data_IF_180431031935
#
_entry.id   IF_180431031935
#
_cell.length_a   1.000
_cell.length_b   1.000
_cell.length_c   1.000
_cell.angle_alpha   90.00
_cell.angle_beta   90.00
_cell.angle_gamma   90.00
#
_symmetry.space_group_name_H-M   'P 1'
#
loop_
_entity.id
_entity.type
_entity.pdbx_description
1 polymer ?
#
# COMPACT_ATOMS: atom_id res chain seq x y z
N UNK A 1 16.97 12.84 15.68
CA UNK A 1 16.24 12.74 13.87
C UNK A 1 15.78 10.80 14.23
N UNK A 2 14.62 11.67 13.80
CA UNK A 2 13.23 10.83 13.41
C UNK A 2 13.28 10.16 11.96
N UNK A 3 13.75 8.59 11.56
CA UNK A 3 13.32 8.24 10.52
C UNK A 3 12.02 8.36 10.31
N UNK A 4 11.48 9.04 9.08
CA UNK A 4 10.33 8.90 8.46
C UNK A 4 9.91 7.53 7.97
N UNK A 5 8.74 7.46 8.78
CA UNK A 5 8.22 5.94 8.24
C UNK A 5 8.07 5.88 7.03
N UNK A 6 8.02 4.04 6.48
CA UNK A 6 7.70 3.87 5.37
C UNK A 6 5.58 4.31 5.13
N UNK A 7 5.83 4.74 3.82
CA UNK A 7 4.44 4.75 3.11
C UNK A 7 3.75 3.77 2.35
N UNK A 8 2.65 3.18 2.86
CA UNK A 8 2.52 1.99 2.11
C UNK A 8 0.98 2.70 1.49
N UNK A 9 1.17 3.22 -0.27
CA UNK A 9 0.23 3.68 -0.87
C UNK A 9 -0.71 2.72 -1.10
N UNK A 10 -2.28 2.76 -1.06
CA UNK A 10 -2.95 1.90 -1.51
C UNK A 10 -3.71 2.69 -2.62
N UNK A 11 -3.95 2.15 -3.83
CA UNK A 11 -5.01 2.81 -5.14
C UNK A 11 -5.64 1.67 -5.79
N UNK A 12 -7.28 2.28 -5.11
CA UNK A 12 -8.38 2.13 -5.23
C UNK A 12 -9.31 2.99 -6.17
N UNK A 13 -10.36 2.58 -6.28
CA UNK A 13 -11.57 3.16 -7.58
C UNK A 13 -12.61 2.48 -7.09
N UNK A 14 -13.45 3.36 -6.64
CA UNK A 14 -15.00 3.34 -6.40
C UNK A 14 -15.65 2.50 -7.25
N UNK A 15 -15.30 2.39 -8.72
CA UNK A 15 -15.95 1.12 -9.22
C UNK A 15 -15.24 -0.13 -9.15
N UNK A 16 -13.89 -0.20 -8.82
CA UNK A 16 -13.52 -1.55 -8.48
C UNK A 16 -13.79 -2.18 -7.32
N UNK A 17 -14.87 -3.23 -7.93
CA UNK A 17 -15.21 -3.93 -6.37
C UNK A 17 -14.18 -5.16 -5.85
N UNK A 18 -13.19 -5.39 -6.60
CA UNK A 18 -12.12 -6.10 -5.77
C UNK A 18 -11.30 -5.06 -4.88
N UNK A 19 -10.82 -4.09 -5.26
CA UNK A 19 -10.55 -2.63 -4.53
C UNK A 19 -10.90 -2.24 -3.11
N UNK A 20 -12.64 -2.23 -3.18
CA UNK A 20 -13.31 -1.49 -2.51
C UNK A 20 -13.01 -2.65 -1.66
N UNK A 21 -12.92 -4.28 -1.59
CA UNK A 21 -13.54 -5.34 -0.82
C UNK A 21 -11.53 -5.13 0.11
N UNK A 22 -10.82 -4.60 -0.43
CA UNK A 22 -9.19 -4.22 0.32
C UNK A 22 -9.39 -3.08 1.37
N UNK A 23 -10.21 -2.14 1.21
CA UNK A 23 -10.08 -1.19 2.37
C UNK A 23 -10.58 -1.37 3.30
N UNK A 24 -10.70 -2.48 3.86
CA UNK A 24 -11.34 -3.05 5.54
C UNK A 24 -10.13 -3.27 5.77
N UNK A 25 -8.90 -4.33 4.86
CA UNK A 25 -7.76 -5.04 5.47
C UNK A 25 -7.12 -4.00 4.82
N UNK A 26 -7.08 -3.01 4.46
CA UNK A 26 -5.61 -1.69 4.42
C UNK A 26 -5.89 -1.20 5.52
N UNK A 27 -7.29 -0.91 5.83
CA UNK A 27 -7.91 0.08 7.48
C UNK A 27 -7.35 -0.52 8.60
N UNK A 28 -7.56 -1.74 8.54
CA UNK A 28 -6.81 -3.01 9.86
C UNK A 28 -5.23 -2.45 9.75
N UNK A 29 -4.65 -3.03 8.48
CA UNK A 29 -3.72 -3.12 8.15
C UNK A 29 -2.34 -1.66 8.80
N UNK A 30 -3.02 -0.53 8.76
CA UNK A 30 -3.03 1.14 9.23
C UNK A 30 -2.91 1.08 10.55
N UNK A 31 -4.11 0.49 10.93
CA UNK A 31 -4.25 0.42 12.80
C UNK A 31 -2.88 -0.58 12.80
N UNK A 32 -2.82 -1.71 12.72
CA UNK A 32 -1.91 -2.50 13.66
C UNK A 32 -0.69 -2.83 13.24
N UNK A 33 -0.05 -1.26 11.95
CA UNK A 33 1.37 -1.19 11.27
C UNK A 33 1.57 0.40 12.32
N UNK A 34 0.44 0.97 12.72
CA UNK A 34 1.13 2.58 12.36
C UNK A 34 2.15 3.24 13.31
N UNK A 35 2.43 2.38 14.17
CA UNK A 35 3.97 2.98 14.67
C UNK A 35 5.22 2.51 13.79
N UNK A 36 4.65 1.71 12.66
CA UNK A 36 5.88 1.10 11.66
C UNK A 36 5.92 1.74 10.41
N UNK A 37 4.70 2.09 9.63
CA UNK A 37 4.40 2.61 8.86
C UNK A 37 3.08 4.08 8.68
N UNK A 38 2.95 4.51 7.28
CA UNK A 38 1.73 5.24 7.17
C UNK A 38 1.33 4.55 6.43
N UNK A 39 -0.36 4.58 6.17
CA UNK A 39 -0.84 3.74 5.05
C UNK A 39 -1.52 5.08 4.60
N UNK A 40 -1.76 5.07 3.15
CA UNK A 40 -2.32 6.23 2.40
C UNK A 40 -3.39 5.57 0.87
N UNK A 41 -4.43 5.80 1.29
CA UNK A 41 -5.46 5.67 0.22
C UNK A 41 -5.47 6.62 -1.49
N UNK A 42 -5.18 6.11 -2.12
CA UNK A 42 -5.73 7.09 -3.32
C UNK A 42 -6.22 6.52 -4.35
N UNK A 43 -7.81 7.39 -4.25
CA UNK A 43 -8.68 6.94 -5.37
C UNK A 43 -7.77 7.93 -7.27
N UNK A 44 -7.97 6.64 -7.70
CA UNK A 44 -7.24 6.88 -8.86
C UNK A 44 -7.90 7.71 -9.90
N UNK A 45 -9.61 7.59 -10.05
CA UNK A 45 -10.16 8.10 -10.39
C UNK A 45 -10.38 9.64 -10.36
N UNK A 46 -9.74 10.07 -8.81
CA UNK A 46 -9.70 11.62 -8.39
C UNK A 46 -8.48 11.94 -8.50
N UNK A 47 -7.34 11.09 -8.67
CA UNK A 47 -6.17 11.48 -8.42
C UNK A 47 -5.36 10.89 -9.81
N UNK A 48 -5.95 10.90 -10.94
CA UNK A 48 -5.47 10.34 -11.83
C UNK A 48 -3.56 10.66 -12.35
N UNK A 49 -2.96 12.07 -11.39
CA UNK A 49 -1.71 12.33 -11.83
C UNK A 49 -0.79 11.41 -11.03
N UNK A 50 -1.38 10.77 -9.52
CA UNK A 50 -0.92 9.81 -9.12
C UNK A 50 -0.77 8.58 -9.20
N UNK A 51 -1.43 8.37 -9.89
CA UNK A 51 -1.77 6.90 -10.46
C UNK A 51 -0.71 7.03 -11.64
N UNK A 52 -0.57 7.64 -12.32
CA UNK A 52 0.87 7.85 -13.60
C UNK A 52 1.66 7.83 -13.11
N UNK A 53 2.41 8.72 -11.80
CA UNK A 53 3.21 8.59 -11.35
C UNK A 53 3.91 7.67 -10.55
N UNK A 54 3.18 6.85 -10.06
CA UNK A 54 3.44 5.52 -9.58
C UNK A 54 3.37 4.04 -10.96
N UNK A 55 2.59 4.81 -11.88
CA UNK A 55 2.75 4.13 -12.85
C UNK A 55 1.59 2.50 -12.83
N UNK A 56 0.54 3.14 -12.33
CA UNK A 56 -0.12 2.04 -12.05
C UNK A 56 -1.27 1.63 -13.03
N UNK A 57 -1.00 0.25 -13.44
CA UNK A 57 -2.13 0.06 -14.72
C UNK A 57 -3.07 -0.71 -14.71
N UNK A 58 -3.67 -1.25 -12.76
CA UNK A 58 -4.85 -1.56 -12.69
C UNK A 58 -4.99 -1.50 -10.69
N UNK A 59 -6.39 -1.56 -10.60
CA UNK A 59 -6.76 -1.18 -9.32
C UNK A 59 -7.47 -2.34 -8.70
N UNK A 60 -7.32 -3.18 -7.27
CA UNK A 60 -6.27 -2.45 -6.40
C UNK A 60 -4.94 -2.62 -6.88
N UNK A 61 -3.94 -1.78 -6.15
CA UNK A 61 -2.25 -2.37 -6.66
C UNK A 61 -1.90 -1.57 -5.29
N UNK A 62 -0.72 -2.05 -4.51
CA UNK A 62 -0.38 -1.43 -3.26
C UNK A 62 1.31 -0.83 -4.09
N UNK A 63 1.81 0.33 -3.22
CA UNK A 63 3.18 0.92 -3.61
C UNK A 63 4.00 1.15 -1.99
N UNK A 64 4.56 0.17 -1.80
CA UNK A 64 5.40 1.05 -0.71
C UNK A 64 6.60 1.52 -1.03
N UNK A 65 6.69 2.55 -0.44
CA UNK A 65 7.76 3.80 -0.60
C UNK A 65 8.39 4.21 0.64
N UNK A 66 9.74 4.37 0.93
CA UNK A 66 10.74 4.30 1.79
C UNK A 66 11.60 5.30 1.34
N UNK A 67 11.66 6.42 2.01
CA UNK A 67 12.22 7.82 1.98
C UNK A 67 11.10 8.64 0.12
N UNK A 68 11.84 9.00 -1.14
CA UNK A 68 11.41 9.28 -2.20
C UNK A 68 11.17 8.00 -3.12
N UNK A 69 11.05 6.39 -2.58
CA UNK A 69 11.67 5.52 -3.54
C UNK A 69 10.31 4.52 -3.66
N UNK A 70 9.89 4.50 -4.24
CA UNK A 70 9.23 2.77 -4.31
C UNK A 70 9.88 1.78 -4.00
N UNK A 71 9.74 0.71 -2.98
CA UNK A 71 10.95 -0.18 -2.60
C UNK A 71 9.99 -1.62 -2.96
N UNK A 72 8.45 -1.39 -3.05
CA UNK A 72 8.03 -2.92 -3.73
C UNK A 72 6.54 -2.61 -3.79
N UNK A 73 6.34 -3.04 -4.75
CA UNK A 73 4.33 -2.78 -5.36
C UNK A 73 3.91 -4.55 -5.22
N UNK A 74 2.58 -4.57 -5.24
CA UNK A 74 1.95 -5.35 -5.38
C UNK A 74 0.86 -5.19 -6.35
N UNK A 75 0.81 -5.86 -7.60
CA UNK A 75 -0.32 -5.35 -8.17
C UNK A 75 -1.24 -6.66 -8.25
N UNK A 76 -2.86 -6.03 -8.25
CA UNK A 76 -3.91 -6.86 -8.36
C UNK A 76 -4.37 -7.26 -6.88
N UNK A 77 -5.23 -7.90 -6.52
CA UNK A 77 -5.77 -8.27 -5.16
C UNK A 77 -4.53 -8.91 -4.53
N UNK A 78 -4.56 -8.93 -3.34
CA UNK A 78 -3.46 -9.47 -2.00
C UNK A 78 -4.18 -9.52 -1.14
N UNK A 79 -3.69 -10.65 -0.61
CA UNK A 79 -4.06 -11.44 1.07
C UNK A 79 -3.75 -10.49 1.79
N UNK A 80 -3.94 -10.30 3.05
CA UNK A 80 -3.17 -9.74 4.08
C UNK A 80 -1.88 -11.01 4.45
N UNK A 81 -1.85 -12.23 4.66
CA UNK A 81 -0.55 -13.17 4.63
C UNK A 81 0.61 -12.43 3.25
N UNK A 82 0.24 -11.84 2.41
CA UNK A 82 1.03 -11.82 1.23
C UNK A 82 1.96 -10.30 1.50
N UNK A 83 0.62 -9.06 1.88
CA UNK A 83 1.01 -7.62 2.39
C UNK A 83 2.23 -7.87 3.03
N UNK A 84 1.72 -8.96 4.34
CA UNK A 84 2.41 -8.92 5.97
C UNK A 84 4.00 -9.33 5.48
N UNK A 85 4.10 -10.41 4.48
CA UNK A 85 5.51 -11.02 4.20
C UNK A 85 5.86 -9.54 3.44
N UNK A 86 5.79 -9.08 2.34
CA UNK A 86 6.36 -8.05 2.17
C UNK A 86 6.45 -7.21 2.84
N UNK A 87 6.13 -6.83 3.81
CA UNK A 87 6.25 -5.39 4.74
C UNK A 87 7.63 -6.14 5.94
N UNK A 88 7.39 -7.41 5.93
CA UNK A 88 8.40 -8.18 6.68
C UNK A 88 9.55 -8.29 5.85
N UNK A 89 9.63 -8.50 4.98
CA UNK A 89 10.59 -8.32 4.07
C UNK A 89 11.37 -7.02 4.29
N UNK A 90 10.32 -5.76 3.55
CA UNK A 90 11.07 -4.42 3.17
C UNK A 90 11.49 -3.50 4.76
N UNK A 91 10.74 -3.78 5.82
CA UNK A 91 11.24 -3.55 6.89
C UNK A 91 11.67 -4.12 8.13
N UNK A 92 12.87 -5.45 7.46
CA UNK A 92 13.75 -6.01 7.68
C UNK A 92 13.00 -6.78 9.27
N UNK A 93 12.16 -6.80 9.01
CA UNK A 93 11.24 -8.09 10.10
C UNK A 93 11.31 -9.41 9.86
N UNK A 94 11.48 -10.07 11.02
CA UNK A 94 11.82 -11.63 10.72
C UNK A 94 9.83 -12.09 10.67
N UNK A 95 10.21 -13.17 9.59
CA UNK A 95 8.62 -13.57 9.30
C UNK A 95 8.50 -14.79 10.37
N UNK A 96 7.22 -14.62 10.97
CA UNK A 96 6.33 -15.45 12.38
C UNK A 96 6.70 -16.81 11.74
#
# INVERSE_FOLDING_TARGET
>A
MSAERPLLVFFTSQRSGPARRMESLLAHIARKERDSLQVKLVDVDERPDLAEKFRISQVPSLALVKGKRVVARLEGRATAPKIESMLDEQLGRAAA
#
